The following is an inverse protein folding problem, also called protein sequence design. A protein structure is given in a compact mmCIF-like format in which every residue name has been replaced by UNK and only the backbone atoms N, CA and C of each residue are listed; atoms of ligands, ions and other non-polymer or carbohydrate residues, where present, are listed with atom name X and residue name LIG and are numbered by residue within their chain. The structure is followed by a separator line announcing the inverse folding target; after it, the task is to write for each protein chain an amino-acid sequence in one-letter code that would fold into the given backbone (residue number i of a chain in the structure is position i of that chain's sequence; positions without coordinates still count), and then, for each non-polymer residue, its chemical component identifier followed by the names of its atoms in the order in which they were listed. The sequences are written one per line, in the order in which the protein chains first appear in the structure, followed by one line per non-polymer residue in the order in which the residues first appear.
data_IF_540677298828
#
_entry.id   IF_540677298828
#
_cell.length_a   1.000
_cell.length_b   1.000
_cell.length_c   1.000
_cell.angle_alpha   90.00
_cell.angle_beta   90.00
_cell.angle_gamma   90.00
#
_symmetry.space_group_name_H-M   'P 1'
#
loop_
_entity.id
_entity.type
_entity.pdbx_description
1 polymer ?
#
# COMPACT_ATOMS: atom_id res chain seq x y z
N UNK A 1 -8.96 -8.02 10.42
CA UNK A 1 -8.03 -6.86 11.03
C UNK A 1 -7.32 -7.52 11.92
N UNK A 2 -8.03 -7.73 13.06
CA UNK A 2 -6.97 -8.15 14.46
C UNK A 2 -5.93 -9.34 14.44
N UNK A 3 -6.54 -10.58 13.02
CA UNK A 3 -5.90 -11.39 12.58
C UNK A 3 -4.51 -11.32 12.03
N UNK A 4 -4.21 -10.27 11.18
CA UNK A 4 -2.81 -9.76 10.48
C UNK A 4 -2.34 -8.96 11.81
N UNK A 5 -2.50 -9.06 12.61
CA UNK A 5 -1.39 -8.20 14.12
C UNK A 5 -1.11 -8.82 14.50
N UNK A 6 -1.51 -10.24 15.19
CA UNK A 6 -1.27 -11.24 16.09
C UNK A 6 0.28 -11.50 15.93
N UNK A 7 0.80 -11.69 14.99
CA UNK A 7 2.47 -12.21 14.62
C UNK A 7 1.85 -13.86 15.20
N UNK A 8 1.03 -14.18 15.46
CA UNK A 8 1.03 -15.67 16.03
C UNK A 8 0.41 -16.85 14.15
N UNK A 9 0.30 -16.49 13.09
CA UNK A 9 0.88 -17.44 12.11
C UNK A 9 1.96 -16.90 11.52
N UNK A 10 2.09 -17.78 10.48
CA UNK A 10 2.78 -17.48 9.49
C UNK A 10 2.68 -16.09 8.53
N UNK A 11 1.19 -16.10 8.15
CA UNK A 11 0.68 -14.95 7.50
C UNK A 11 0.47 -13.50 7.79
N UNK A 12 0.54 -13.56 9.46
CA UNK A 12 0.52 -12.52 10.63
C UNK A 12 2.47 -11.52 10.62
N UNK A 13 2.92 -12.79 10.81
CA UNK A 13 4.62 -12.84 10.72
C UNK A 13 4.81 -12.05 9.46
N UNK A 14 4.23 -12.72 8.07
CA UNK A 14 4.89 -11.84 6.50
C UNK A 14 4.57 -10.86 6.46
N UNK A 15 2.97 -10.47 7.15
CA UNK A 15 2.49 -9.10 6.99
C UNK A 15 3.14 -8.05 7.32
N UNK A 16 3.26 -8.47 8.70
CA UNK A 16 4.16 -7.53 10.11
C UNK A 16 5.91 -7.19 9.51
N UNK A 17 6.46 -8.11 8.94
CA UNK A 17 7.75 -8.11 8.14
C UNK A 17 7.23 -7.11 7.09
N UNK A 18 6.51 -7.18 6.17
CA UNK A 18 6.28 -6.17 5.17
C UNK A 18 5.09 -5.07 4.91
N UNK A 19 4.88 -4.73 5.91
CA UNK A 19 3.80 -4.09 6.50
C UNK A 19 3.61 -2.67 5.57
N UNK A 20 4.79 -2.18 5.22
CA UNK A 20 4.85 -0.90 4.88
C UNK A 20 4.70 -0.97 2.91
N UNK A 21 5.31 -2.18 2.26
CA UNK A 21 4.43 -3.04 0.97
C UNK A 21 3.01 -3.08 1.07
N UNK A 22 2.59 -3.50 2.33
CA UNK A 22 1.18 -3.71 2.12
C UNK A 22 0.47 -2.23 2.03
N UNK A 23 1.11 -1.83 2.95
CA UNK A 23 0.44 -0.41 2.80
C UNK A 23 0.71 0.38 2.12
N UNK A 24 1.62 0.42 1.35
CA UNK A 24 1.76 1.40 0.04
C UNK A 24 0.75 1.07 -1.17
N UNK A 25 0.42 -0.62 -1.37
CA UNK A 25 -0.15 -1.26 -2.25
C UNK A 25 -1.60 -0.70 -1.93
N UNK A 26 -2.21 -0.48 -1.03
CA UNK A 26 -3.55 0.12 0.20
C UNK A 26 -3.81 1.92 0.09
N UNK A 27 -2.53 2.30 -0.55
CA UNK A 27 -2.52 3.52 -0.39
C UNK A 27 -3.64 4.73 -1.79
N UNK A 28 -4.06 5.43 -0.84
CA UNK A 28 -5.14 6.22 -1.86
C UNK A 28 -4.24 7.49 -2.28
N UNK A 29 -3.27 7.86 -1.73
CA UNK A 29 -2.15 9.12 -2.42
C UNK A 29 -1.20 9.10 -2.52
N UNK A 30 -0.22 9.35 -3.75
CA UNK A 30 1.26 8.62 -3.61
C UNK A 30 1.84 10.15 -3.18
N UNK A 31 2.79 9.89 -1.81
CA UNK A 31 3.20 10.75 -0.74
C UNK A 31 4.54 11.66 -1.92
N UNK A 32 4.27 13.24 -2.04
CA UNK A 32 4.69 13.84 -2.77
C UNK A 32 5.99 14.46 -1.93
N UNK A 33 6.65 13.79 -2.07
CA UNK A 33 8.35 14.66 -1.08
C UNK A 33 9.83 14.08 -1.78
N UNK A 34 10.29 15.26 -1.74
CA UNK A 34 11.84 15.01 -1.42
C UNK A 34 12.57 14.29 -0.74
N UNK A 35 12.40 13.05 -0.79
CA UNK A 35 13.21 12.18 0.12
C UNK A 35 14.46 12.15 0.00
N UNK A 36 15.41 12.07 1.34
CA UNK A 36 16.93 11.58 1.27
C UNK A 36 17.26 10.16 0.63
N UNK A 37 17.26 9.32 0.03
CA UNK A 37 17.37 7.75 -0.43
C UNK A 37 18.73 7.30 0.33
N UNK A 38 19.46 7.90 0.86
CA UNK A 38 20.79 7.78 1.37
C UNK A 38 20.60 6.81 3.00
N UNK A 39 19.69 7.93 3.92
CA UNK A 39 18.56 7.91 4.87
C UNK A 39 17.61 7.09 4.74
N UNK A 40 16.83 7.03 3.63
CA UNK A 40 15.40 5.93 3.59
C UNK A 40 15.85 4.96 3.36
N UNK A 41 16.82 4.10 3.99
CA UNK A 41 17.19 2.72 3.42
C UNK A 41 17.26 1.69 4.68
N UNK A 42 16.32 0.43 4.54
CA UNK A 42 16.39 -0.66 4.91
C UNK A 42 17.28 -1.41 5.16
N UNK A 43 18.90 -0.96 5.74
CA UNK A 43 20.01 -2.22 6.07
C UNK A 43 20.44 -1.97 7.39
N UNK A 44 20.34 -1.15 8.28
CA UNK A 44 20.55 -1.27 9.40
C UNK A 44 20.16 -0.02 10.03
N UNK A 45 19.67 -0.53 11.56
CA UNK A 45 19.16 0.24 12.63
C UNK A 45 17.30 0.23 12.69
N UNK A 46 16.84 1.51 13.22
CA UNK A 46 15.40 2.02 12.86
C UNK A 46 15.19 2.78 11.62
N UNK A 47 14.28 2.19 10.87
CA UNK A 47 14.23 3.11 9.64
C UNK A 47 13.82 4.00 9.68
N UNK A 48 14.86 5.18 9.71
CA UNK A 48 14.17 6.43 9.56
C UNK A 48 13.89 7.56 8.03
N UNK A 49 13.47 7.90 7.61
CA UNK A 49 13.68 8.96 6.09
C UNK A 49 13.47 10.65 6.93
N UNK A 50 14.23 10.90 6.13
CA UNK A 50 14.34 12.58 6.17
C UNK A 50 13.52 12.90 4.73
N UNK A 51 12.32 14.04 5.25
CA UNK A 51 11.55 14.94 4.42
C UNK A 51 11.86 16.15 4.70
N UNK A 52 12.23 17.42 3.59
CA UNK A 52 12.56 18.58 3.72
C UNK A 52 11.48 19.59 2.55
N UNK A 53 11.18 20.72 3.54
CA UNK A 53 9.86 21.21 2.79
C UNK A 53 8.41 20.88 3.16
N UNK A 54 7.99 21.34 2.11
CA UNK A 54 6.21 20.73 2.35
C UNK A 54 5.94 20.15 1.75
N UNK A 55 5.22 18.68 2.90
CA UNK A 55 4.37 17.41 2.37
C UNK A 55 3.35 17.93 1.73
N UNK A 56 3.80 17.02 0.25
CA UNK A 56 1.72 16.90 -0.29
C UNK A 56 1.53 15.80 -0.72
N UNK A 57 0.29 15.80 -0.45
CA UNK A 57 -0.44 14.47 -0.91
C UNK A 57 -0.91 14.85 -2.43
N UNK A 58 -0.38 13.71 -3.12
CA UNK A 58 -0.81 13.80 -4.65
C UNK A 58 -1.48 12.65 -5.29
N UNK A 59 -2.46 13.19 -5.57
CA UNK A 59 -3.73 12.80 -6.20
C UNK A 59 -3.41 12.48 -7.46
N UNK A 60 -3.18 11.30 -8.59
CA UNK A 60 -2.74 11.18 -9.73
C UNK A 60 -4.19 12.01 -10.26
N UNK A 61 -4.35 11.90 -11.58
CA UNK A 61 -5.16 11.62 -12.46
C UNK A 61 -6.35 10.44 -12.49
N UNK A 62 -7.57 9.99 -12.35
CA UNK A 62 -8.56 9.10 -12.18
C UNK A 62 -8.61 8.28 -13.58
N UNK A 63 -8.12 8.65 -14.72
CA UNK A 63 -7.54 8.04 -15.56
C UNK A 63 -6.24 7.73 -16.02
N UNK A 64 -6.05 6.03 -15.97
CA UNK A 64 -4.40 5.77 -16.03
C UNK A 64 -3.90 6.18 -17.95
N UNK A 65 -3.60 7.11 -18.37
CA UNK A 65 -2.85 7.29 -19.53
C UNK A 65 -2.03 5.90 -20.25
N UNK A 66 -2.55 5.18 -20.00
CA UNK A 66 -1.65 3.88 -21.22
C UNK A 66 -0.82 3.26 -20.06
N UNK A 67 -0.96 3.54 -19.11
CA UNK A 67 0.25 3.01 -17.38
C UNK A 67 -0.68 2.41 -16.70
N UNK A 68 0.08 1.74 -16.15
CA UNK A 68 -0.48 0.76 -15.35
C UNK A 68 -1.08 1.67 -13.75
N UNK A 69 -2.38 0.94 -13.42
CA UNK A 69 -3.18 1.65 -12.86
C UNK A 69 -2.36 1.94 -10.79
N UNK A 70 -2.63 3.24 -10.56
CA UNK A 70 -1.91 3.05 -9.14
C UNK A 70 -2.77 3.91 -8.21
N UNK A 71 -2.76 3.56 -6.72
CA UNK A 71 -2.99 4.60 -6.16
C UNK A 71 -4.44 4.77 -6.01
N UNK A 72 -5.23 6.15 -6.16
CA UNK A 72 -6.82 6.41 -5.86
C UNK A 72 -7.23 5.36 -7.16
N UNK A 73 -6.66 5.35 -8.47
CA UNK A 73 -7.05 4.45 -9.66
C UNK A 73 -7.45 2.88 -9.51
N UNK A 74 -6.61 2.22 -8.16
CA UNK A 74 -6.99 0.56 -7.98
C UNK A 74 -8.43 0.80 -7.72
N UNK A 75 -9.01 1.59 -6.90
CA UNK A 75 -10.67 1.55 -6.40
C UNK A 75 -11.23 1.36 -7.33
N UNK A 76 -11.57 2.01 -8.67
CA UNK A 76 -12.23 2.48 -9.42
C UNK A 76 -12.10 1.81 -11.01
N UNK A 77 -10.87 1.64 -11.33
CA UNK A 77 -10.12 0.96 -12.59
C UNK A 77 -10.21 -0.54 -12.42
N UNK A 78 -10.98 -0.70 -13.39
CA UNK A 78 -10.72 -2.83 -13.90
C UNK A 78 -10.98 -3.40 -12.15
N UNK A 79 -11.64 -3.58 -11.75
CA UNK A 79 -11.93 -3.89 -10.22
C UNK A 79 -11.37 -5.63 -10.49
N UNK A 80 -11.50 -5.85 -11.64
CA UNK A 80 -11.60 -7.76 -11.70
C UNK A 80 -9.92 -7.88 -11.69
N UNK A 81 -9.03 -7.15 -11.78
CA UNK A 81 -7.56 -7.33 -11.91
C UNK A 81 -6.75 -6.55 -10.68
N UNK A 82 -7.60 -6.17 -9.72
CA UNK A 82 -7.02 -5.22 -8.61
C UNK A 82 -6.04 -6.14 -7.87
N UNK A 83 -5.74 -7.53 -7.97
CA UNK A 83 -4.74 -8.20 -7.56
C UNK A 83 -3.26 -8.36 -7.80
N UNK A 84 -3.55 -8.36 -9.59
CA UNK A 84 -2.59 -8.24 -10.64
C UNK A 84 -1.89 -6.83 -10.33
N UNK A 85 -2.66 -5.88 -10.57
CA UNK A 85 -2.65 -4.31 -10.19
C UNK A 85 -1.88 -3.80 -8.83
N UNK A 86 -2.40 -4.64 -7.51
CA UNK A 86 -1.55 -4.69 -6.76
C UNK A 86 -0.14 -5.02 -6.45
N UNK A 87 0.31 -6.21 -6.93
CA UNK A 87 1.34 -6.75 -6.80
C UNK A 87 2.85 -6.24 -8.20
N UNK A 88 2.11 -6.09 -9.80
CA UNK A 88 2.66 -5.80 -10.31
C UNK A 88 4.21 -4.74 -10.07
N UNK A 89 4.11 -4.32 -8.96
CA UNK A 89 5.17 -3.43 -8.71
C UNK A 89 5.81 -3.44 -7.40
N UNK A 90 5.89 -4.96 -6.72
CA UNK A 90 6.33 -5.14 -5.28
C UNK A 90 6.38 -6.93 -5.24
N UNK A 91 7.68 -7.46 -5.11
CA UNK A 91 8.16 -8.91 -5.69
C UNK A 91 7.98 -9.42 -4.16
N UNK A 92 7.64 -8.35 -2.87
CA UNK A 92 7.74 -8.60 -1.53
C UNK A 92 5.94 -9.38 -1.08
N UNK A 93 4.96 -8.87 -2.17
CA UNK A 93 3.81 -9.08 -1.78
C UNK A 93 3.45 -10.42 -2.24
N UNK A 94 2.62 -11.45 -1.14
CA UNK A 94 1.98 -12.15 -1.50
C UNK A 94 0.92 -12.36 -2.28
N UNK A 95 0.01 -12.65 -3.33
CA UNK A 95 -1.35 -12.52 -3.63
C UNK A 95 -1.88 -13.43 -2.89
N UNK A 96 -1.83 -14.23 -1.88
CA UNK A 96 -3.39 -14.66 -0.76
C UNK A 96 -3.43 -13.45 0.23
N UNK A 97 -2.22 -12.62 0.53
CA UNK A 97 -2.25 -11.30 1.53
C UNK A 97 -2.91 -10.45 1.17
N UNK A 98 -2.83 -9.59 -0.79
CA UNK A 98 -3.86 -9.10 -0.82
C UNK A 98 -4.95 -9.22 -0.83
N UNK A 99 -5.43 -10.46 -1.30
CA UNK A 99 -6.98 -10.99 -1.37
C UNK A 99 -7.62 -10.93 -0.18
N UNK A 100 -6.78 -11.77 0.79
CA UNK A 100 -7.71 -11.39 2.59
C UNK A 100 -7.57 -9.79 3.19
N UNK A 101 -6.56 -8.78 2.62
CA UNK A 101 -6.84 -7.36 3.06
C UNK A 101 -8.03 -6.66 1.66
N UNK A 102 -8.07 -7.24 0.38
CA UNK A 102 -9.39 -6.73 0.14
C UNK A 102 -10.88 -6.92 0.66
N UNK A 103 -10.79 -8.55 1.06
CA UNK A 103 -11.86 -9.23 1.71
C UNK A 103 -12.27 -8.67 3.14
N UNK A 104 -11.06 -8.43 4.05
CA UNK A 104 -11.56 -6.99 4.98
C UNK A 104 -11.80 -5.96 5.04
N UNK A 105 -11.28 -5.18 3.89
CA UNK A 105 -11.75 -4.11 4.06
C UNK A 105 -13.48 -4.03 2.89
N UNK A 106 -13.31 -4.91 1.95
CA UNK A 106 -14.62 -4.81 1.79
C UNK A 106 -15.47 -5.09 2.89
N UNK A 107 -15.62 -6.26 3.64
CA UNK A 107 -16.71 -6.21 5.02
C UNK A 107 -16.30 -5.30 5.55
N UNK A 108 -15.92 -4.08 5.46
CA UNK A 108 -15.94 -3.26 6.44
C UNK A 108 -16.49 -2.03 6.19
N UNK A 109 -17.38 -1.82 5.77
CA UNK A 109 -18.13 -0.42 5.12
C UNK A 109 -17.41 0.60 5.79
N UNK A 110 -17.47 0.70 7.02
CA UNK A 110 -16.58 2.09 7.80
C UNK A 110 -15.42 2.83 7.32
N UNK A 111 -14.45 1.55 6.62
CA UNK A 111 -13.23 1.76 6.49
C UNK A 111 -12.98 2.50 5.14
N UNK A 112 -13.73 2.51 3.64
CA UNK A 112 -14.11 3.07 3.26
C UNK A 112 -14.44 4.79 3.49
N UNK A 113 -14.61 5.25 3.99
CA UNK A 113 -15.12 6.69 4.85
C UNK A 113 -14.17 6.74 5.56
N UNK A 114 -12.80 6.72 6.12
CA UNK A 114 -11.93 7.21 6.13
C UNK A 114 -10.82 7.77 5.50
N UNK A 115 -11.09 7.06 3.88
CA UNK A 115 -10.50 7.35 2.79
C UNK A 115 -10.84 8.30 1.92
N UNK A 116 -12.04 9.25 1.82
CA UNK A 116 -12.53 10.15 1.65
C UNK A 116 -12.43 11.46 1.99
#
# INVERSE_FOLDING_TARGET
MVELYSGTTAESTHFLQYIRPYNNAFMFTSFGVHLDRKLAIRYKGIYTFRAQGQIYHFINSLYPPGKHPSYLQLYFYDTQKEVDHRICDQKDLEPIMIQKIINILKNNKSICNILS
#
